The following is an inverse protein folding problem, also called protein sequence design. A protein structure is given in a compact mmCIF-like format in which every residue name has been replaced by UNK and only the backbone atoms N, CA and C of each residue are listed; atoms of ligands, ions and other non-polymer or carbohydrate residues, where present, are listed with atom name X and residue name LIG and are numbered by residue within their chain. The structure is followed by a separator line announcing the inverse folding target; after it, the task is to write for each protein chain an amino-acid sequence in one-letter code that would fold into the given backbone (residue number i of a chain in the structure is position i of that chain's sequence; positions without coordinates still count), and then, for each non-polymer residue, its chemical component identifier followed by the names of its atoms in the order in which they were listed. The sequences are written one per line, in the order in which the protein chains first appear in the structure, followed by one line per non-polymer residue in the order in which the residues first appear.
data_IF_355283751784
#
_entry.id   IF_355283751784
#
_cell.length_a   1.000
_cell.length_b   1.000
_cell.length_c   1.000
_cell.angle_alpha   90.00
_cell.angle_beta   90.00
_cell.angle_gamma   90.00
#
_symmetry.space_group_name_H-M   'P 1'
#
loop_
_entity.id
_entity.type
_entity.pdbx_description
1 polymer ?
#
# COMPACT_ATOMS: atom_id res chain seq x y z
N UNK A 1 1.93 2.70 -6.31
CA UNK A 1 2.80 3.57 -4.98
C UNK A 1 2.23 4.84 -5.72
N UNK A 2 1.10 4.95 -5.95
CA UNK A 2 0.35 6.34 -5.89
C UNK A 2 -0.59 6.65 -4.79
N UNK A 3 -0.42 5.86 -4.08
CA UNK A 3 -1.48 5.81 -2.55
C UNK A 3 -1.33 7.02 -1.85
N UNK A 4 -0.13 7.91 -1.81
CA UNK A 4 -0.21 9.40 -1.17
C UNK A 4 -0.62 10.53 -1.89
N UNK A 5 -0.85 10.11 -2.92
CA UNK A 5 -1.17 11.07 -4.19
C UNK A 5 -2.65 10.77 -4.30
N UNK A 6 -3.50 9.88 -4.01
CA UNK A 6 -4.70 9.53 -4.84
C UNK A 6 -5.92 9.13 -3.11
N UNK A 7 -5.09 9.27 -1.73
CA UNK A 7 -5.70 8.88 -0.97
C UNK A 7 -5.46 9.61 0.39
N UNK A 8 -6.43 10.65 0.80
CA UNK A 8 -5.92 10.77 2.50
C UNK A 8 -4.77 10.04 3.38
N UNK A 9 -4.00 10.61 4.27
CA UNK A 9 -3.09 10.36 5.19
C UNK A 9 -3.53 9.65 5.88
N UNK A 10 -4.77 9.61 6.49
CA UNK A 10 -5.28 9.24 7.73
C UNK A 10 -5.89 7.46 7.00
N UNK A 11 -6.54 7.42 5.65
CA UNK A 11 -7.04 6.09 5.45
C UNK A 11 -6.07 5.31 5.41
N UNK A 12 -4.65 5.84 4.42
CA UNK A 12 -3.46 4.81 4.66
C UNK A 12 -2.95 4.46 6.04
N UNK A 13 -3.05 5.27 7.44
CA UNK A 13 -2.38 4.79 7.95
C UNK A 13 -3.50 3.50 8.75
N UNK A 14 -4.85 3.96 8.43
CA UNK A 14 -5.81 2.60 8.63
C UNK A 14 -5.94 1.63 8.02
N UNK A 15 -5.64 1.67 6.78
CA UNK A 15 -4.72 0.39 6.20
C UNK A 15 -3.56 -0.52 6.23
N UNK A 16 -2.55 0.57 7.12
CA UNK A 16 -1.53 -0.39 7.85
C UNK A 16 -1.80 -0.58 9.09
N UNK A 17 -2.90 0.14 10.04
CA UNK A 17 -3.47 -0.42 11.46
C UNK A 17 -3.76 -1.90 10.81
N UNK A 18 -4.98 -1.87 9.80
CA UNK A 18 -5.25 -3.38 9.58
C UNK A 18 -4.88 -4.24 8.90
N UNK A 19 -3.69 -4.36 8.19
CA UNK A 19 -2.85 -5.29 7.66
C UNK A 19 -1.99 -5.48 9.43
N UNK A 20 -1.38 -4.99 10.31
CA UNK A 20 -0.86 -5.17 11.14
C UNK A 20 -1.95 -5.44 12.63
N UNK A 21 -3.03 -5.64 12.62
CA UNK A 21 -3.95 -6.17 13.21
C UNK A 21 -3.82 -7.70 12.35
N UNK A 22 -4.41 -8.20 11.10
CA UNK A 22 -4.53 -9.04 10.72
C UNK A 22 -3.04 -10.12 11.05
N UNK A 23 -1.88 -9.39 10.54
CA UNK A 23 -0.66 -10.18 10.94
C UNK A 23 -0.55 -10.67 12.36
N UNK A 24 -0.94 -10.02 13.31
CA UNK A 24 -0.81 -9.97 14.56
C UNK A 24 -1.87 -10.78 15.27
N UNK A 25 -2.76 -11.14 14.54
CA UNK A 25 -3.82 -12.36 14.86
C UNK A 25 -4.72 -11.10 15.93
N UNK A 26 -4.66 -9.56 15.89
CA UNK A 26 -5.47 -8.67 16.73
C UNK A 26 -7.12 -8.56 16.12
N UNK A 27 -8.03 -8.83 17.04
CA UNK A 27 -9.20 -8.37 16.52
C UNK A 27 -9.56 -7.07 16.99
N UNK A 28 -9.68 -6.06 15.84
CA UNK A 28 -10.16 -4.38 16.15
C UNK A 28 -11.02 -4.37 15.53
N UNK A 29 -12.09 -5.19 15.14
CA UNK A 29 -13.06 -4.88 14.18
C UNK A 29 -14.41 -4.10 14.91
N UNK A 30 -14.76 -4.06 16.62
CA UNK A 30 -15.42 -2.76 16.78
C UNK A 30 -14.69 -1.71 16.65
N UNK A 31 -13.05 -1.72 17.32
CA UNK A 31 -12.58 -0.24 16.86
C UNK A 31 -12.83 0.27 15.51
N UNK A 32 -12.69 -0.50 14.27
CA UNK A 32 -12.86 0.33 13.13
C UNK A 32 -14.23 0.71 13.08
N UNK A 33 -15.55 0.04 13.72
CA UNK A 33 -17.30 0.19 13.52
C UNK A 33 -17.32 1.47 13.81
N UNK A 34 -16.66 1.68 15.40
CA UNK A 34 -17.14 3.13 16.32
C UNK A 34 -16.05 4.42 14.91
N UNK A 35 -15.15 3.99 14.28
CA UNK A 35 -14.44 5.17 13.48
C UNK A 35 -15.73 5.54 12.30
N UNK A 36 -16.35 4.55 11.66
CA UNK A 36 -17.45 5.14 10.62
C UNK A 36 -16.79 5.17 9.04
N UNK A 37 -15.73 4.85 8.98
CA UNK A 37 -15.10 4.91 7.97
C UNK A 37 -15.37 3.69 7.17
N UNK A 38 -15.30 4.14 5.52
CA UNK A 38 -15.73 3.13 4.50
C UNK A 38 -14.02 2.07 5.02
N UNK A 39 -14.79 0.85 5.14
CA UNK A 39 -13.99 -0.47 5.11
C UNK A 39 -13.83 -0.93 3.71
N UNK A 40 -14.84 -0.58 2.80
CA UNK A 40 -14.34 -0.87 1.09
C UNK A 40 -12.76 0.00 0.89
N UNK A 41 -12.59 1.13 1.09
CA UNK A 41 -11.63 1.54 0.97
C UNK A 41 -10.30 1.18 1.52
N UNK A 42 -10.59 0.99 3.09
CA UNK A 42 -9.56 0.40 4.23
C UNK A 42 -9.00 -0.48 3.23
N UNK A 43 -10.06 -1.60 3.04
CA UNK A 43 -9.50 -2.58 2.21
C UNK A 43 -8.83 -2.79 1.20
N UNK A 44 -9.09 -1.93 -0.46
CA UNK A 44 -8.39 -1.37 -1.19
C UNK A 44 -7.27 -1.15 -1.23
N UNK A 45 -7.16 0.11 -0.60
CA UNK A 45 -5.56 0.31 -0.09
C UNK A 45 -5.07 -0.46 0.52
N UNK A 46 -5.55 -1.45 1.87
CA UNK A 46 -5.03 -2.85 2.02
C UNK A 46 -4.23 -3.71 0.92
N UNK A 47 -4.68 -4.11 -0.18
CA UNK A 47 -4.44 -4.95 -0.87
C UNK A 47 -3.45 -4.20 -1.81
N UNK A 48 -3.55 -2.93 -2.28
CA UNK A 48 -2.40 -2.38 -3.20
C UNK A 48 -1.09 -2.34 -2.39
N UNK A 49 -1.22 -2.01 -0.80
CA UNK A 49 0.07 -2.07 -0.31
C UNK A 49 0.44 -3.76 0.13
N UNK A 50 -0.44 -4.99 0.14
CA UNK A 50 0.23 -6.39 0.25
C UNK A 50 0.59 -6.80 -1.48
N UNK A 51 -0.28 -5.91 -2.47
CA UNK A 51 0.53 -6.77 -3.81
C UNK A 51 2.02 -5.95 -4.24
N UNK A 52 2.05 -4.68 -3.71
CA UNK A 52 3.76 -4.16 -3.45
C UNK A 52 4.65 -5.13 -3.03
N UNK A 53 4.09 -6.02 -1.54
CA UNK A 53 5.04 -6.82 -1.25
C UNK A 53 5.25 -7.67 -1.64
N UNK A 54 4.26 -8.55 -2.59
CA UNK A 54 4.50 -9.40 -3.34
C UNK A 54 5.13 -9.46 -4.24
N UNK A 55 4.78 -8.40 -5.26
CA UNK A 55 5.10 -8.32 -7.00
C UNK A 55 6.33 -7.19 -6.94
N UNK A 56 6.44 -6.32 -5.44
CA UNK A 56 7.60 -5.59 -5.81
C UNK A 56 8.91 -6.25 -5.44
N UNK A 57 9.21 -7.12 -6.47
CA UNK A 57 11.09 -7.77 -6.32
C UNK A 57 11.31 -7.24 -7.99
N UNK A 58 11.88 -5.95 -7.53
CA UNK A 58 12.67 -5.51 -9.00
C UNK A 58 14.19 -5.72 -8.43
N UNK A 59 14.61 -6.01 -9.48
CA UNK A 59 15.81 -6.91 -9.66
C UNK A 59 16.82 -5.89 -10.28
N UNK A 60 17.86 -5.52 -9.58
CA UNK A 60 18.87 -4.65 -10.29
C UNK A 60 19.10 -4.69 -11.51
N UNK A 61 19.28 -5.46 -12.54
CA UNK A 61 18.85 -5.91 -13.94
C UNK A 61 17.88 -4.66 -14.66
N UNK A 62 16.89 -4.82 -13.99
CA UNK A 62 15.70 -4.04 -14.41
C UNK A 62 15.62 -2.71 -14.07
N UNK A 63 16.20 -1.99 -12.96
CA UNK A 63 16.60 -1.18 -12.50
C UNK A 63 17.49 -0.26 -13.83
N UNK A 64 18.67 -0.87 -13.95
CA UNK A 64 19.85 -0.41 -14.54
C UNK A 64 18.97 -0.32 -16.30
N UNK A 65 18.37 -1.72 -16.46
CA UNK A 65 17.77 -1.49 -18.08
C UNK A 65 16.45 0.14 -17.92
N UNK A 66 16.31 -0.21 -17.15
CA UNK A 66 15.19 1.17 -16.89
C UNK A 66 15.76 2.48 -17.56
N UNK A 67 17.03 2.61 -16.35
CA UNK A 67 17.68 3.59 -16.20
C UNK A 67 18.49 3.94 -17.78
N UNK A 68 19.25 3.06 -18.34
CA UNK A 68 19.55 2.93 -20.01
C UNK A 68 18.67 3.25 -20.88
N UNK A 69 17.36 3.68 -20.51
CA UNK A 69 16.56 3.84 -21.32
C UNK A 69 16.20 5.68 -21.30
N UNK A 70 15.95 5.75 -19.68
CA UNK A 70 16.10 6.98 -19.44
C UNK A 70 17.14 7.77 -20.00
N UNK A 71 18.07 7.68 -20.14
CA UNK A 71 19.37 8.30 -20.27
C UNK A 71 18.88 9.08 -21.78
N UNK A 72 18.08 10.15 -21.86
CA UNK A 72 18.00 11.22 -23.13
C UNK A 72 19.25 11.41 -23.16
N UNK A 73 19.67 10.86 -24.47
CA UNK A 73 20.53 11.69 -25.69
C UNK A 73 19.90 13.02 -25.77
N UNK A 74 20.56 14.16 -26.20
CA UNK A 74 20.25 15.37 -26.36
C UNK A 74 20.39 15.82 -27.66
#
# INVERSE_FOLDING_TARGET
MDLILIHPPYLIALACMYIASVHREKDITTWFEELRVDMNVVKNISMEILDFYENYKISDERINAAFSKLDFKP
#
